data_IF_236680993793
#
_entry.id   IF_236680993793
#
_cell.length_a   1.000
_cell.length_b   1.000
_cell.length_c   1.000
_cell.angle_alpha   90.00
_cell.angle_beta   90.00
_cell.angle_gamma   90.00
#
_symmetry.space_group_name_H-M   'P 1'
#
loop_
_entity.id
_entity.type
_entity.pdbx_description
1 polymer ?
#
# COMPACT_ATOMS: atom_id res chain seq x y z
N UNK A 1 -53.33 -12.28 -8.65
CA UNK A 1 -52.49 -13.38 -7.91
C UNK A 1 -51.23 -13.29 -8.31
N UNK A 2 -50.53 -12.19 -9.48
CA UNK A 2 -48.95 -12.47 -10.25
C UNK A 2 -48.77 -11.54 -8.83
N UNK A 3 -49.07 -10.22 -8.60
CA UNK A 3 -48.36 -9.09 -8.02
C UNK A 3 -47.69 -9.79 -6.51
N UNK A 4 -49.05 -10.91 -5.79
CA UNK A 4 -48.25 -11.21 -4.80
C UNK A 4 -47.03 -12.62 -5.08
N UNK A 5 -47.29 -13.03 -6.18
CA UNK A 5 -45.86 -14.26 -5.87
C UNK A 5 -44.39 -13.57 -6.82
N UNK A 6 -44.81 -12.21 -7.59
CA UNK A 6 -43.42 -11.66 -7.74
C UNK A 6 -42.82 -11.00 -6.45
N UNK A 7 -43.83 -10.54 -5.66
CA UNK A 7 -43.16 -9.93 -3.88
C UNK A 7 -42.49 -10.95 -3.14
N UNK A 8 -43.31 -12.43 -3.08
CA UNK A 8 -42.95 -13.46 -2.41
C UNK A 8 -41.47 -13.90 -2.67
N UNK A 9 -41.46 -14.02 -4.25
CA UNK A 9 -40.32 -14.34 -4.99
C UNK A 9 -38.84 -13.24 -5.17
N UNK A 10 -39.18 -11.93 -4.15
CA UNK A 10 -38.20 -10.72 -4.38
C UNK A 10 -37.66 -10.81 -3.13
N UNK A 11 -38.92 -11.47 -1.92
CA UNK A 11 -38.45 -11.61 -0.53
C UNK A 11 -37.84 -12.73 -0.39
N UNK A 12 -37.71 -14.03 -1.05
CA UNK A 12 -36.46 -15.30 -0.99
C UNK A 12 -35.64 -14.81 -1.92
N UNK A 13 -35.27 -14.13 -3.06
CA UNK A 13 -33.99 -13.65 -3.36
C UNK A 13 -33.27 -12.66 -2.11
N UNK A 14 -33.80 -12.07 -1.48
CA UNK A 14 -33.60 -10.95 -0.46
C UNK A 14 -32.99 -11.66 0.48
N UNK A 15 -33.59 -12.74 0.94
CA UNK A 15 -32.95 -13.56 2.05
C UNK A 15 -32.21 -14.91 1.86
N UNK A 16 -32.20 -15.49 0.94
CA UNK A 16 -30.98 -15.76 -0.03
C UNK A 16 -29.68 -15.33 -0.31
N UNK A 17 -29.65 -14.07 -0.53
CA UNK A 17 -28.66 -13.21 -0.99
C UNK A 17 -28.15 -12.82 0.58
N UNK A 18 -29.04 -12.55 1.89
CA UNK A 18 -28.29 -12.50 3.17
C UNK A 18 -27.89 -13.60 3.73
N UNK A 19 -28.24 -14.49 3.70
CA UNK A 19 -27.62 -15.72 3.78
C UNK A 19 -26.20 -16.23 3.21
N UNK A 20 -26.06 -16.10 1.95
CA UNK A 20 -25.15 -16.27 1.00
C UNK A 20 -23.76 -15.31 1.44
N UNK A 21 -24.31 -14.07 1.86
CA UNK A 21 -23.37 -12.49 2.35
C UNK A 21 -22.95 -13.33 3.67
N UNK A 22 -23.95 -13.79 4.76
CA UNK A 22 -23.46 -14.01 5.72
C UNK A 22 -22.56 -15.00 6.27
N UNK A 23 -22.88 -15.92 5.15
CA UNK A 23 -21.86 -17.06 4.75
C UNK A 23 -20.26 -16.59 4.24
N UNK A 24 -20.76 -15.72 3.22
CA UNK A 24 -19.34 -14.91 3.02
C UNK A 24 -18.45 -14.37 4.34
N UNK A 25 -19.26 -13.92 4.92
CA UNK A 25 -18.46 -12.94 5.78
C UNK A 25 -17.88 -13.73 7.11
N UNK A 26 -18.60 -14.81 7.58
CA UNK A 26 -18.03 -16.13 8.20
C UNK A 26 -16.84 -17.03 7.70
N UNK A 27 -16.70 -16.88 6.16
CA UNK A 27 -15.59 -17.32 5.79
C UNK A 27 -14.09 -16.43 5.59
N UNK A 28 -15.05 -15.00 5.38
CA UNK A 28 -14.16 -14.01 5.70
C UNK A 28 -13.24 -13.73 7.11
N UNK A 29 -14.02 -14.01 7.84
CA UNK A 29 -13.77 -14.10 9.29
C UNK A 29 -13.07 -15.33 9.81
N UNK A 30 -12.97 -16.26 9.53
CA UNK A 30 -13.01 -17.75 9.70
C UNK A 30 -11.05 -17.90 9.12
N UNK A 31 -10.78 -17.24 7.38
CA UNK A 31 -9.67 -16.91 7.17
C UNK A 31 -8.55 -16.11 8.21
N UNK A 32 -9.38 -14.78 8.70
CA UNK A 32 -8.90 -13.85 9.04
C UNK A 32 -7.89 -14.19 10.36
N UNK A 33 -9.04 -15.18 11.10
CA UNK A 33 -8.86 -15.66 12.78
C UNK A 33 -7.63 -16.61 12.06
N UNK A 34 -7.37 -17.65 11.34
CA UNK A 34 -6.74 -18.74 10.68
C UNK A 34 -5.21 -17.80 10.95
N UNK A 35 -5.35 -16.65 9.92
CA UNK A 35 -3.75 -16.24 10.21
C UNK A 35 -3.48 -15.09 10.70
N UNK A 36 -4.54 -14.53 12.00
CA UNK A 36 -4.05 -13.80 12.76
C UNK A 36 -3.70 -14.90 13.74
N UNK A 37 -4.15 -15.87 13.87
CA UNK A 37 -3.57 -17.03 15.03
C UNK A 37 -2.20 -17.77 14.41
N UNK A 38 -1.66 -17.78 13.17
CA UNK A 38 -0.68 -18.25 12.34
C UNK A 38 0.61 -17.19 12.95
N UNK A 39 -0.09 -15.71 12.89
CA UNK A 39 1.09 -15.00 12.92
C UNK A 39 1.53 -15.33 14.28
N UNK A 40 0.22 -15.12 15.28
CA UNK A 40 1.41 -15.16 16.86
C UNK A 40 1.32 -16.50 17.10
N UNK A 41 1.60 -17.62 16.15
CA UNK A 41 2.50 -18.53 16.96
C UNK A 41 3.87 -19.07 15.87
N UNK A 42 4.32 -17.80 14.64
CA UNK A 42 4.98 -17.45 14.38
C UNK A 42 6.68 -16.80 14.52
N UNK A 43 7.39 -17.24 14.58
CA UNK A 43 8.52 -15.98 15.52
C UNK A 43 8.65 -14.86 14.49
N UNK A 44 8.46 -15.16 13.46
CA UNK A 44 8.52 -14.02 12.86
C UNK A 44 7.61 -12.58 13.39
N UNK A 45 6.77 -13.01 14.09
CA UNK A 45 5.47 -11.98 14.37
C UNK A 45 6.08 -11.25 15.40
N UNK A 46 6.76 -12.41 16.49
CA UNK A 46 7.97 -11.66 17.67
C UNK A 46 8.83 -11.12 17.22
N UNK A 47 9.63 -11.14 16.17
CA UNK A 47 10.71 -10.37 15.85
C UNK A 47 10.04 -8.96 15.36
N UNK A 48 9.15 -9.34 14.77
CA UNK A 48 8.74 -7.82 14.11
C UNK A 48 7.90 -7.11 15.18
N UNK A 49 7.26 -7.64 16.20
CA UNK A 49 6.99 -6.59 17.48
C UNK A 49 8.24 -6.08 18.18
N UNK A 50 9.62 -7.08 18.43
CA UNK A 50 10.77 -6.45 19.23
C UNK A 50 11.18 -5.70 18.54
N UNK A 51 11.51 -5.10 17.00
CA UNK A 51 11.86 -4.65 16.08
C UNK A 51 11.36 -3.56 16.34
N UNK A 52 10.08 -3.01 16.02
CA UNK A 52 9.30 -2.51 16.15
C UNK A 52 9.44 -1.38 17.22
N UNK A 53 9.19 -2.23 18.49
CA UNK A 53 9.63 -1.32 19.89
C UNK A 53 10.85 -1.01 19.97
N UNK A 54 11.71 -2.07 19.79
CA UNK A 54 12.95 -1.19 19.81
C UNK A 54 13.29 -0.52 19.36
N UNK A 55 12.41 0.16 17.75
CA UNK A 55 13.60 1.30 17.01
C UNK A 55 12.40 2.26 17.16
N UNK A 56 10.87 2.54 17.55
CA UNK A 56 9.70 3.04 18.24
C UNK A 56 10.80 3.99 19.46
N UNK A 57 11.15 3.39 20.09
CA UNK A 57 11.78 3.61 21.61
C UNK A 57 12.99 3.82 21.87
N UNK A 58 14.17 3.71 20.73
CA UNK A 58 15.31 4.09 20.92
C UNK A 58 15.21 5.71 20.18
N UNK A 59 14.40 5.87 19.37
CA UNK A 59 14.38 7.25 18.49
C UNK A 59 13.11 8.10 20.04
N UNK A 60 12.18 7.72 20.60
CA UNK A 60 11.76 8.17 22.02
C UNK A 60 12.53 8.64 22.87
N UNK A 61 13.55 7.84 23.04
CA UNK A 61 14.29 7.56 24.41
C UNK A 61 15.33 8.89 23.77
N UNK A 62 16.19 8.68 23.00
CA UNK A 62 17.34 9.24 22.40
C UNK A 62 16.80 11.05 22.00
N UNK A 63 15.72 11.01 21.01
CA UNK A 63 15.09 12.36 20.63
C UNK A 63 14.33 12.95 21.92
N UNK A 64 13.26 12.14 22.36
CA UNK A 64 12.10 12.96 23.29
C UNK A 64 12.60 13.02 24.84
N UNK A 65 13.42 12.14 25.35
CA UNK A 65 14.12 12.31 26.65
C UNK A 65 15.52 12.80 26.93
N UNK A 66 15.99 12.21 25.79
CA UNK A 66 17.41 12.92 26.05
C UNK A 66 17.96 14.38 25.74
N UNK A 67 17.27 14.65 24.77
CA UNK A 67 17.23 16.20 23.75
C UNK A 67 15.98 17.04 24.18
N UNK A 68 14.95 16.39 24.76
CA UNK A 68 13.84 17.09 25.41
C UNK A 68 12.66 17.81 24.24
N UNK A 69 12.95 17.31 23.20
CA UNK A 69 11.60 17.44 22.33
C UNK A 69 10.29 16.80 22.51
N UNK A 70 9.43 17.36 22.18
CA UNK A 70 8.32 17.05 22.95
C UNK A 70 7.08 16.25 21.17
N UNK A 71 7.96 17.21 20.32
CA UNK A 71 7.02 16.43 18.92
C UNK A 71 7.97 15.16 18.09
N UNK A 72 6.64 14.88 19.26
CA UNK A 72 6.53 13.22 18.85
C UNK A 72 6.34 12.43 17.78
N UNK A 73 5.14 13.31 16.96
CA UNK A 73 5.06 12.71 15.64
C UNK A 73 6.11 12.71 14.71
N UNK A 74 7.06 13.88 14.66
CA UNK A 74 7.76 14.33 13.59
C UNK A 74 9.29 13.65 14.34
N UNK A 75 9.53 13.67 15.39
CA UNK A 75 10.86 13.28 15.38
C UNK A 75 10.71 10.99 15.77
N UNK A 76 9.64 10.68 16.60
CA UNK A 76 9.49 9.29 16.47
C UNK A 76 9.23 8.87 14.96
N UNK A 77 7.87 9.33 15.07
CA UNK A 77 7.18 8.82 13.42
C UNK A 77 7.76 8.58 12.15
N UNK A 78 8.05 10.06 12.13
CA UNK A 78 8.61 10.15 10.64
C UNK A 78 9.87 9.86 10.68
N UNK A 79 11.03 9.37 11.55
CA UNK A 79 11.95 8.66 11.48
C UNK A 79 12.08 7.31 11.40
N UNK A 80 11.11 6.80 12.49
CA UNK A 80 10.13 5.45 12.59
C UNK A 80 10.01 4.88 10.92
N UNK A 81 9.87 5.74 9.94
CA UNK A 81 9.29 5.23 8.52
C UNK A 81 10.21 4.29 7.70
N UNK A 82 11.21 4.77 8.13
CA UNK A 82 12.67 3.70 7.81
C UNK A 82 12.46 2.58 8.11
N UNK A 83 11.82 2.11 9.35
CA UNK A 83 11.74 0.51 9.54
C UNK A 83 10.68 -0.05 8.58
N UNK A 84 9.39 0.60 8.36
CA UNK A 84 8.70 -0.10 6.91
C UNK A 84 9.80 -0.99 5.64
N UNK A 85 10.82 -0.48 5.48
CA UNK A 85 11.85 -1.24 4.68
C UNK A 85 12.41 -2.48 4.94
N UNK A 86 12.08 -3.01 6.38
CA UNK A 86 12.26 -4.11 6.93
C UNK A 86 11.03 -5.15 7.36
N UNK A 87 10.18 -4.13 8.34
CA UNK A 87 8.85 -4.61 8.37
C UNK A 87 7.35 -4.78 7.21
N UNK A 88 8.29 -4.26 6.30
CA UNK A 88 7.33 -4.69 5.58
C UNK A 88 6.82 -6.11 5.02
N UNK A 89 8.07 -6.51 4.12
CA UNK A 89 8.85 -7.64 3.64
C UNK A 89 8.42 -8.80 4.74
N UNK A 90 9.19 -8.65 6.06
CA UNK A 90 8.75 -9.55 6.82
C UNK A 90 7.19 -10.09 6.98
N UNK A 91 6.14 -9.25 7.31
CA UNK A 91 4.85 -9.31 7.53
C UNK A 91 4.46 -10.30 6.08
N UNK A 92 4.74 -9.34 4.67
CA UNK A 92 3.86 -9.59 3.64
C UNK A 92 4.42 -10.66 2.93
N UNK A 93 5.49 -10.90 3.28
CA UNK A 93 6.31 -12.42 2.19
C UNK A 93 5.86 -13.36 1.73
N UNK A 94 4.86 -13.73 3.36
CA UNK A 94 4.54 -15.39 3.85
C UNK A 94 2.99 -15.24 3.12
N UNK A 95 2.14 -14.04 3.14
CA UNK A 95 0.88 -14.19 2.85
C UNK A 95 0.40 -14.78 1.91
N UNK A 96 1.33 -15.07 0.99
CA UNK A 96 0.94 -16.18 -0.36
C UNK A 96 1.94 -16.58 -0.73
N UNK A 97 2.90 -16.28 -0.99
CA UNK A 97 4.45 -17.22 -1.35
C UNK A 97 4.28 -18.78 -0.56
N UNK A 98 4.34 -18.54 0.58
CA UNK A 98 4.27 -19.75 1.66
C UNK A 98 3.63 -20.96 1.33
N UNK A 99 2.29 -20.46 1.35
CA UNK A 99 0.96 -21.37 0.72
C UNK A 99 1.38 -22.25 -0.57
N UNK A 100 2.21 -21.08 -1.95
CA UNK A 100 2.35 -22.06 -2.77
C UNK A 100 3.17 -22.72 -2.77
N UNK A 101 4.20 -22.04 -2.27
CA UNK A 101 5.79 -23.07 -1.53
C UNK A 101 5.28 -24.73 -1.04
N UNK A 102 4.43 -24.35 -0.24
CA UNK A 102 3.69 -25.82 0.09
C UNK A 102 2.46 -26.25 -0.82
N UNK A 103 2.37 -25.90 -1.61
CA UNK A 103 1.57 -26.68 -2.61
C UNK A 103 -0.38 -26.48 -1.96
N UNK A 104 -0.56 -25.29 -0.53
CA UNK A 104 -1.59 -25.55 0.14
C UNK A 104 -2.80 -24.25 -0.34
N UNK A 105 -2.36 -23.78 -1.76
CA UNK A 105 -2.88 -22.81 -2.57
C UNK A 105 -3.90 -23.83 -3.30
N UNK A 106 -3.71 -25.17 -3.33
CA UNK A 106 -5.07 -25.53 -4.18
C UNK A 106 -6.38 -25.96 -3.69
N UNK A 107 -6.08 -26.47 -2.37
CA UNK A 107 -6.98 -26.23 -1.28
C UNK A 107 -7.98 -25.32 -1.30
N UNK A 108 -7.33 -24.22 -1.13
CA UNK A 108 -7.99 -22.46 -1.20
C UNK A 108 -8.60 -22.35 -2.90
N UNK A 109 -8.24 -22.67 -3.43
CA UNK A 109 -8.68 -22.15 -4.96
C UNK A 109 -10.10 -23.53 -5.39
N UNK A 110 -10.05 -24.71 -4.77
CA UNK A 110 -11.11 -25.76 -4.75
C UNK A 110 -11.88 -25.23 -3.71
N UNK A 111 -11.35 -24.82 -2.48
CA UNK A 111 -12.89 -24.11 -1.84
C UNK A 111 -14.27 -23.56 -2.13
N UNK A 112 -14.72 -23.34 -2.02
CA UNK A 112 -15.98 -22.60 -2.51
C UNK A 112 -16.09 -21.24 -2.06
N UNK A 113 -14.69 -20.45 -2.16
CA UNK A 113 -14.36 -19.24 -1.60
C UNK A 113 -14.11 -17.63 -2.45
N UNK A 114 -14.89 -16.78 -2.56
CA UNK A 114 -14.31 -15.82 -3.31
C UNK A 114 -12.77 -15.14 -3.24
N UNK A 115 -12.16 -15.14 -4.14
CA UNK A 115 -10.76 -14.57 -4.33
C UNK A 115 -10.88 -13.40 -3.82
N UNK A 116 -11.30 -12.66 -4.09
CA UNK A 116 -11.80 -11.16 -2.65
C UNK A 116 -11.50 -11.72 -1.24
N UNK A 117 -12.60 -12.73 -1.08
CA UNK A 117 -12.36 -12.67 0.45
C UNK A 117 -10.77 -13.58 0.91
N UNK A 118 -10.48 -14.20 0.20
CA UNK A 118 -8.88 -14.53 0.52
C UNK A 118 -8.41 -13.46 0.81
N UNK A 119 -8.11 -12.42 -0.05
CA UNK A 119 -7.32 -11.10 -0.28
C UNK A 119 -7.86 -10.29 0.79
N UNK A 120 -8.78 -9.95 1.24
CA UNK A 120 -9.21 -9.15 1.93
C UNK A 120 -9.08 -9.69 3.54
N UNK A 121 -9.27 -11.05 4.30
CA UNK A 121 -9.13 -11.58 5.06
C UNK A 121 -7.39 -11.90 5.55
N UNK A 122 -6.67 -12.26 4.13
CA UNK A 122 -5.16 -12.02 4.68
C UNK A 122 -4.96 -10.75 4.90
N UNK A 123 -4.80 -9.46 4.04
CA UNK A 123 -4.43 -8.26 4.25
C UNK A 123 -5.03 -7.43 5.20
N UNK A 124 -6.44 -7.86 5.68
CA UNK A 124 -7.18 -7.19 7.11
C UNK A 124 -6.11 -8.04 8.35
N UNK A 125 -5.65 -9.21 8.41
CA UNK A 125 -4.77 -10.07 9.46
C UNK A 125 -3.46 -9.19 9.63
N UNK A 126 -2.84 -9.01 8.61
CA UNK A 126 -1.41 -8.16 8.46
C UNK A 126 -1.71 -6.64 9.15
N UNK A 127 -2.47 -6.25 8.56
CA UNK A 127 -2.95 -4.54 8.65
C UNK A 127 -3.34 -4.06 10.76
N UNK A 128 -4.24 -5.93 10.79
CA UNK A 128 -4.25 -5.44 12.45
C UNK A 128 -3.09 -6.00 13.25
N UNK A 129 -2.11 -6.43 13.02
CA UNK A 129 -1.04 -6.36 13.73
C UNK A 129 -0.08 -5.48 13.81
N UNK A 130 0.25 -4.24 12.50
CA UNK A 130 0.43 -2.90 12.21
C UNK A 130 -0.72 -2.20 13.27
N UNK A 131 -1.60 -2.26 13.42
CA UNK A 131 -2.30 -1.47 14.15
C UNK A 131 -2.13 -1.81 15.91
N UNK A 132 -1.87 -3.08 16.26
CA UNK A 132 -2.05 -3.46 17.40
C UNK A 132 0.00 -2.91 17.88
N UNK A 133 0.68 -2.99 16.75
CA UNK A 133 2.29 -2.11 17.22
C UNK A 133 2.00 -0.81 17.87
N UNK A 134 0.94 -0.47 16.93
CA UNK A 134 1.01 1.75 17.17
C UNK A 134 0.39 1.76 18.59
N UNK A 135 -0.56 0.50 19.14
CA UNK A 135 -0.41 0.60 20.28
C UNK A 135 0.63 1.18 21.64
N UNK A 136 1.58 0.62 21.13
CA UNK A 136 2.58 0.94 21.97
C UNK A 136 3.54 2.30 22.01
N UNK A 137 3.14 3.15 20.79
CA UNK A 137 3.68 4.20 20.39
C UNK A 137 2.98 4.95 21.28
N UNK A 138 1.10 4.25 21.13
CA UNK A 138 0.01 5.74 22.01
C UNK A 138 0.96 5.36 23.19
N UNK A 139 1.16 4.46 24.21
CA UNK A 139 1.49 4.51 25.30
C UNK A 139 2.81 5.50 25.46
N UNK A 140 4.22 5.04 24.50
CA UNK A 140 5.28 5.97 24.38
C UNK A 140 4.82 7.86 24.62
N UNK A 141 4.17 8.03 23.75
CA UNK A 141 3.25 9.37 23.91
C UNK A 141 2.64 9.73 25.04
N UNK A 142 1.91 9.05 25.27
CA UNK A 142 1.26 9.31 27.53
C UNK A 142 2.35 9.49 28.11
N UNK A 143 3.45 8.23 27.94
CA UNK A 143 4.63 8.68 29.07
C UNK A 143 5.35 9.96 28.79
N UNK A 144 5.01 10.50 27.48
CA UNK A 144 6.16 11.67 27.25
C UNK A 144 4.91 13.13 27.57
N UNK A 145 3.54 13.10 27.84
CA UNK A 145 2.75 13.77 28.06
C UNK A 145 3.15 14.16 30.02
N UNK A 146 3.74 13.64 30.56
CA UNK A 146 3.78 13.20 31.94
C UNK A 146 5.17 14.01 32.59
N UNK A 147 6.19 14.53 31.08
CA UNK A 147 7.09 14.92 31.28
C UNK A 147 7.28 16.72 30.31
N UNK A 148 6.70 16.51 29.93
CA UNK A 148 6.59 17.72 28.47
C UNK A 148 4.58 18.13 28.35
N UNK A 149 4.87 19.21 27.78
CA UNK A 149 3.48 19.37 27.00
C UNK A 149 3.47 18.76 25.50
N UNK A 150 2.89 17.78 25.09
CA UNK A 150 2.56 16.99 24.02
C UNK A 150 1.44 17.82 23.04
N UNK A 151 1.64 18.16 22.21
CA UNK A 151 0.62 18.26 21.03
C UNK A 151 -0.39 17.09 20.63
N UNK A 152 -1.24 16.51 21.36
CA UNK A 152 -1.63 15.23 20.95
C UNK A 152 -2.43 15.35 19.74
N UNK A 153 -3.04 16.89 18.85
CA UNK A 153 -3.11 16.75 18.04
C UNK A 153 -2.05 16.31 16.80
N UNK A 154 -0.79 16.67 16.92
CA UNK A 154 -0.35 15.97 15.76
C UNK A 154 0.25 14.44 16.12
N UNK A 155 -0.17 14.37 17.31
CA UNK A 155 0.34 12.60 18.06
C UNK A 155 -0.82 11.27 16.92
N UNK A 156 -2.14 12.12 17.11
CA UNK A 156 -3.45 11.44 16.86
C UNK A 156 -3.10 11.42 15.20
N UNK A 157 -2.82 12.49 14.58
CA UNK A 157 -3.07 12.48 13.19
C UNK A 157 -1.77 11.86 12.90
N UNK A 158 -0.79 12.27 13.17
CA UNK A 158 0.62 10.93 12.80
C UNK A 158 0.46 9.69 12.95
N UNK A 159 0.27 9.21 14.13
CA UNK A 159 -0.56 7.69 14.18
C UNK A 159 -1.77 7.64 13.04
N UNK A 160 -2.52 8.42 12.64
CA UNK A 160 -3.23 7.90 11.91
C UNK A 160 -2.76 7.83 9.81
N UNK A 161 -1.59 9.25 10.01
CA UNK A 161 -0.51 8.63 8.50
C UNK A 161 0.06 7.87 9.04
N UNK A 162 0.80 7.21 9.94
CA UNK A 162 2.10 6.35 9.85
C UNK A 162 1.12 4.71 9.52
N UNK A 163 0.36 4.64 9.82
CA UNK A 163 -0.99 3.35 10.13
C UNK A 163 -1.66 3.63 8.49
N UNK A 164 -2.06 4.20 7.90
CA UNK A 164 -2.45 4.48 6.44
C UNK A 164 -0.95 4.08 5.34
N UNK A 165 0.10 4.84 5.81
CA UNK A 165 1.48 4.45 5.15
C UNK A 165 1.69 2.96 5.06
N UNK A 166 1.61 2.52 6.20
CA UNK A 166 2.15 1.10 6.47
C UNK A 166 1.37 0.30 5.34
N UNK A 167 -0.44 0.66 5.83
CA UNK A 167 -0.94 -0.13 5.04
C UNK A 167 -1.17 -0.59 3.59
N UNK A 168 -0.68 1.02 3.39
CA UNK A 168 -0.87 1.26 1.56
C UNK A 168 0.92 0.41 1.16
N UNK A 169 1.78 0.22 2.47
CA UNK A 169 3.39 -0.47 1.51
C UNK A 169 3.02 -2.12 2.05
N UNK A 170 2.17 -2.22 3.07
CA UNK A 170 1.57 -3.85 3.24
C UNK A 170 0.58 -4.31 1.81
N UNK A 171 -0.07 -3.73 1.33
CA UNK A 171 -0.82 -3.97 0.19
C UNK A 171 0.34 -3.90 -1.04
N UNK A 172 1.20 -3.38 -1.29
CA UNK A 172 2.46 -3.65 -2.13
C UNK A 172 3.06 -4.84 -1.77
N UNK A 173 3.33 -5.20 -0.25
CA UNK A 173 4.65 -6.21 -0.24
C UNK A 173 3.34 -7.65 -0.59
N UNK A 174 2.15 -7.37 -0.08
CA UNK A 174 0.83 -8.45 -0.65
C UNK A 174 1.18 -9.00 -2.26
N UNK A 175 0.70 -7.89 -2.67
CA UNK A 175 1.05 -7.89 -4.15
C UNK A 175 1.93 -8.31 -4.54
N UNK A 176 3.41 -8.08 -4.60
CA UNK A 176 4.61 -9.00 -4.55
C UNK A 176 4.67 -10.05 -3.96
N UNK A 177 4.30 -10.84 -2.39
CA UNK A 177 4.37 -12.21 -2.56
C UNK A 177 2.88 -12.90 -3.49
N UNK A 178 1.89 -12.11 -3.82
CA UNK A 178 1.28 -12.99 -4.90
C UNK A 178 2.05 -13.19 -6.30
N UNK A 179 2.88 -12.38 -6.31
CA UNK A 179 3.40 -12.61 -8.03
C UNK A 179 4.71 -14.16 -7.86
N UNK A 180 4.42 -14.11 -6.85
CA UNK A 180 6.28 -14.88 -6.48
C UNK A 180 5.80 -16.79 -5.79
N UNK A 181 6.38 -17.39 -5.82
CA UNK A 181 6.48 -18.52 -5.32
C UNK A 181 7.13 -18.99 -4.45
N UNK A 182 8.01 -18.18 -3.84
CA UNK A 182 9.40 -18.60 -3.13
C UNK A 182 9.26 -17.39 -1.87
N UNK A 183 9.31 -17.72 -0.74
CA UNK A 183 9.56 -16.36 -0.06
C UNK A 183 10.39 -15.38 0.20
N UNK A 184 11.49 -16.32 0.12
CA UNK A 184 13.09 -15.21 -0.13
C UNK A 184 13.22 -14.27 -1.07
N UNK A 185 12.46 -14.83 -2.36
CA UNK A 185 12.25 -13.99 -3.69
C UNK A 185 11.17 -12.86 -2.86
N UNK A 186 10.07 -13.26 -2.23
CA UNK A 186 8.72 -12.05 -2.40
C UNK A 186 9.36 -11.16 -1.34
N UNK A 187 10.65 -11.56 -0.22
CA UNK A 187 10.89 -10.74 0.88
C UNK A 187 12.03 -9.63 0.09
N UNK A 188 12.85 -10.31 -0.59
CA UNK A 188 13.57 -9.43 -1.46
C UNK A 188 13.49 -8.29 -2.57
N UNK A 189 12.28 -8.43 -3.85
CA UNK A 189 11.48 -7.92 -4.11
C UNK A 189 10.60 -7.10 -3.18
N UNK A 190 9.67 -7.01 -2.33
CA UNK A 190 8.96 -6.54 -1.13
C UNK A 190 10.00 -5.04 -0.77
N UNK A 191 11.54 -5.75 -0.50
CA UNK A 191 12.40 -4.79 0.30
C UNK A 191 12.72 -4.04 -0.72
N UNK A 192 12.96 -4.38 -1.91
CA UNK A 192 13.22 -3.58 -3.21
C UNK A 192 12.24 -2.20 -3.25
N UNK A 193 11.03 -2.89 -3.79
CA UNK A 193 10.24 -1.69 -3.99
C UNK A 193 9.95 -1.44 -2.34
N UNK A 194 10.01 -1.33 -1.63
CA UNK A 194 9.55 -0.77 -0.56
C UNK A 194 10.11 0.48 -0.59
N UNK A 195 12.06 0.18 -0.37
CA UNK A 195 13.48 0.64 -0.31
C UNK A 195 12.90 2.02 -1.32
N UNK A 196 12.86 1.42 -2.56
CA UNK A 196 12.52 2.24 -3.95
C UNK A 196 11.17 3.70 -3.39
N UNK A 197 9.96 3.57 -2.77
CA UNK A 197 8.98 3.88 -2.32
C UNK A 197 9.78 4.73 -1.21
N UNK A 198 10.50 4.64 -0.91
CA UNK A 198 11.07 5.15 0.53
C UNK A 198 11.80 6.15 0.16
N UNK A 199 12.66 6.21 -1.37
CA UNK A 199 13.41 6.97 -1.55
C UNK A 199 12.98 8.03 -3.04
N UNK A 200 11.70 7.83 -3.00
CA UNK A 200 11.40 8.91 -3.66
C UNK A 200 11.14 10.43 -3.13
N UNK A 201 11.01 11.07 -2.08
CA UNK A 201 11.14 11.82 -2.08
C UNK A 201 12.82 12.84 -1.84
N UNK A 202 13.61 12.01 -1.64
CA UNK A 202 15.13 12.48 -1.83
C UNK A 202 15.57 12.02 -3.87
N UNK A 203 15.37 11.20 -4.25
CA UNK A 203 15.08 11.67 -5.56
C UNK A 203 14.22 13.20 -6.26
N UNK A 204 13.07 12.79 -5.78
CA UNK A 204 12.58 14.38 -6.46
C UNK A 204 13.62 16.01 -5.75
N UNK A 205 13.88 15.63 -4.80
CA UNK A 205 15.02 16.75 -4.26
C UNK A 205 16.25 16.92 -5.25
N UNK A 206 16.64 15.62 -5.82
CA UNK A 206 17.60 15.83 -6.50
C UNK A 206 17.40 15.81 -8.03
N UNK A 207 16.16 15.58 -8.62
CA UNK A 207 16.31 15.79 -10.07
C UNK A 207 16.57 16.79 -10.35
N UNK A 208 17.21 17.51 -11.55
CA UNK A 208 17.36 18.76 -12.00
C UNK A 208 15.84 19.34 -12.21
N UNK A 209 15.59 20.59 -11.79
CA UNK A 209 14.33 21.22 -12.22
C UNK A 209 13.78 22.06 -13.25
N UNK A 210 14.92 21.56 -14.64
CA UNK A 210 15.21 22.09 -15.85
C UNK A 210 14.14 21.76 -16.92
N UNK A 211 12.82 22.30 -17.44
CA UNK A 211 12.32 22.02 -18.66
C UNK A 211 13.01 20.89 -19.52
N UNK A 212 13.97 21.01 -19.89
CA UNK A 212 14.63 20.14 -20.62
C UNK A 212 14.61 18.49 -20.44
N UNK A 213 14.64 18.73 -18.83
CA UNK A 213 14.37 16.85 -18.27
C UNK A 213 13.07 16.25 -18.61
N UNK A 214 12.42 17.23 -18.02
CA UNK A 214 11.01 16.91 -18.01
C UNK A 214 10.77 16.35 -19.60
N UNK A 215 10.77 17.23 -20.21
CA UNK A 215 10.47 16.98 -22.17
C UNK A 215 11.20 15.41 -22.26
N UNK A 216 12.37 15.39 -22.23
CA UNK A 216 12.89 14.40 -22.59
C UNK A 216 12.43 12.88 -21.86
N UNK A 217 11.85 13.18 -20.68
CA UNK A 217 11.35 11.87 -19.62
C UNK A 217 10.02 11.75 -20.56
N UNK A 218 9.44 12.45 -20.83
CA UNK A 218 7.72 12.20 -21.43
C UNK A 218 8.03 11.99 -23.01
N UNK A 219 8.66 12.07 -23.40
CA UNK A 219 9.21 11.80 -24.79
C UNK A 219 9.54 9.98 -25.10
N UNK A 220 10.32 10.03 -24.07
CA UNK A 220 10.72 8.55 -23.65
C UNK A 220 9.44 7.44 -23.70
N UNK A 221 8.62 8.84 -22.24
CA UNK A 221 7.48 7.21 -21.76
C UNK A 221 6.51 7.43 -22.75
N UNK A 222 6.50 8.26 -24.18
CA UNK A 222 5.42 8.12 -25.31
C UNK A 222 5.61 7.35 -26.07
N UNK A 223 7.20 6.98 -26.31
CA UNK A 223 7.92 5.86 -26.97
C UNK A 223 7.78 4.44 -26.42
N UNK A 224 7.71 4.30 -25.05
CA UNK A 224 7.46 3.01 -24.46
C UNK A 224 6.20 2.56 -24.16
N UNK A 225 5.00 3.95 -24.17
CA UNK A 225 3.76 3.24 -24.85
C UNK A 225 3.25 2.96 -25.96
N UNK A 226 3.98 3.91 -27.10
CA UNK A 226 4.03 3.40 -28.27
C UNK A 226 4.35 1.73 -28.94
N UNK A 227 5.42 1.15 -28.16
CA UNK A 227 5.87 0.20 -27.95
C UNK A 227 5.36 -0.89 -27.18
N UNK A 228 4.53 -0.71 -26.10
CA UNK A 228 3.88 -1.64 -25.62
C UNK A 228 2.56 -2.04 -26.34
N UNK A 229 2.25 -0.77 -27.13
CA UNK A 229 1.00 -1.23 -28.17
C UNK A 229 1.85 -1.72 -29.67
N UNK A 230 2.26 -1.38 -29.56
CA UNK A 230 2.95 -2.31 -30.66
C UNK A 230 2.72 -3.88 -30.15
N UNK A 231 3.74 -4.09 -28.75
CA UNK A 231 3.91 -5.89 -28.48
C UNK A 231 1.74 -6.56 -28.40
N UNK A 232 1.21 -5.31 -28.41
CA UNK A 232 -0.50 -6.17 -28.14
C UNK A 232 -0.79 -5.91 -29.17
N UNK A 233 -0.92 -4.91 -29.73
CA UNK A 233 -1.73 -4.93 -31.51
C UNK A 233 -1.04 -5.35 -32.65
N UNK A 234 0.40 -5.72 -32.34
CA UNK A 234 1.12 -6.01 -33.56
C UNK A 234 0.79 -5.82 -34.88
N UNK A 235 0.29 -3.99 -34.73
CA UNK A 235 0.01 -3.21 -35.92
C UNK A 235 1.15 -1.80 -36.15
N UNK A 236 1.65 -1.62 -36.53
CA UNK A 236 2.53 -0.36 -36.97
C UNK A 236 1.69 0.49 -37.22
N UNK A 237 0.37 0.87 -37.51
CA UNK A 237 -0.27 2.38 -38.29
C UNK A 237 -0.64 2.88 -36.92
N UNK A 238 -1.24 2.18 -35.77
CA UNK A 238 -1.74 2.29 -34.47
C UNK A 238 -0.86 2.96 -33.98
N UNK A 239 0.41 1.57 -33.89
CA UNK A 239 1.89 2.51 -32.98
C UNK A 239 2.55 3.96 -33.66
N UNK A 240 2.23 4.09 -34.64
CA UNK A 240 3.13 5.43 -35.41
C UNK A 240 2.10 6.50 -35.06
N UNK A 241 0.39 6.31 -35.25
CA UNK A 241 0.08 7.54 -35.08
C UNK A 241 -0.08 7.82 -33.36
N UNK A 242 0.04 6.78 -32.07
CA UNK A 242 0.03 6.99 -31.10
C UNK A 242 1.25 7.68 -30.58
N UNK A 243 2.67 7.28 -31.37
CA UNK A 243 3.77 7.77 -30.87
C UNK A 243 3.56 8.60 -31.40
N UNK A 244 3.84 9.36 -32.58
CA UNK A 244 3.91 10.89 -33.33
C UNK A 244 2.60 11.80 -32.35
N UNK A 245 1.86 11.32 -32.40
CA UNK A 245 0.53 12.28 -31.76
C UNK A 245 1.05 12.68 -30.29
N UNK A 246 1.47 11.61 -30.06
CA UNK A 246 2.32 11.74 -28.34
C UNK A 246 2.91 13.29 -28.28
N UNK A 247 3.98 12.59 -29.41
CA UNK A 247 5.15 13.33 -29.34
C UNK A 247 4.96 14.76 -29.58
N UNK A 248 4.06 15.04 -30.62
CA UNK A 248 3.53 16.41 -31.43
C UNK A 248 2.79 17.31 -30.27
N UNK A 249 2.04 16.52 -29.39
CA UNK A 249 1.45 17.00 -28.29
C UNK A 249 1.94 17.31 -27.43
N UNK A 250 3.46 17.03 -26.97
CA UNK A 250 4.30 17.02 -26.19
C UNK A 250 4.82 18.48 -26.15
N UNK A 251 5.49 18.72 -27.52
CA UNK A 251 6.08 19.67 -28.07
C UNK A 251 5.11 21.12 -28.29
N UNK A 252 4.33 20.42 -28.36
CA UNK A 252 3.18 21.65 -28.40
C UNK A 252 2.90 22.44 -27.12
N UNK A 253 2.63 21.31 -26.18
CA UNK A 253 2.77 21.77 -24.74
C UNK A 253 3.94 22.20 -24.16
N UNK A 254 5.00 22.16 -24.64
CA UNK A 254 6.35 22.74 -23.69
C UNK A 254 6.22 24.28 -24.26
N UNK A 255 5.77 24.53 -25.52
CA UNK A 255 5.93 25.99 -25.84
C UNK A 255 4.60 26.69 -25.40
N UNK A 256 3.46 26.12 -25.60
CA UNK A 256 2.11 26.66 -24.85
C UNK A 256 2.00 26.85 -23.34
N UNK A 257 2.70 26.33 -22.33
CA UNK A 257 2.98 26.52 -20.82
C UNK A 257 4.21 25.71 -20.63
N UNK A 258 5.17 26.33 -20.69
CA UNK A 258 6.61 25.69 -20.31
C UNK A 258 6.49 25.15 -18.59
N UNK A 259 5.38 26.40 -17.87
CA UNK A 259 5.09 26.10 -15.91
C UNK A 259 5.22 24.84 -16.37
N UNK A 260 4.65 23.90 -16.69
CA UNK A 260 4.58 22.63 -16.81
C UNK A 260 5.25 22.28 -16.61
N UNK A 261 6.33 22.51 -17.77
CA UNK A 261 7.48 21.63 -17.79
C UNK A 261 8.77 21.84 -16.68
N UNK A 262 9.05 23.07 -16.20
CA UNK A 262 9.37 23.52 -15.12
C UNK A 262 9.45 23.16 -13.78
N UNK A 263 10.17 22.42 -13.31
CA UNK A 263 10.01 20.85 -12.15
C UNK A 263 8.84 20.00 -12.42
N UNK A 264 8.31 19.55 -13.74
CA UNK A 264 7.64 18.92 -14.15
C UNK A 264 7.82 17.60 -13.75
N UNK A 265 9.29 16.82 -13.67
CA UNK A 265 9.70 15.70 -13.27
C UNK A 265 9.86 15.35 -11.56
N UNK A 266 10.34 16.59 -11.15
CA UNK A 266 10.14 16.76 -9.57
C UNK A 266 8.92 16.09 -9.57
N UNK A 267 7.95 17.14 -9.68
CA UNK A 267 6.00 17.12 -9.47
C UNK A 267 5.45 15.76 -9.77
N UNK A 268 6.05 14.94 -11.03
CA UNK A 268 5.75 13.88 -11.12
C UNK A 268 5.90 12.49 -10.31
N UNK A 269 7.34 12.63 -9.75
CA UNK A 269 7.94 11.91 -8.49
C UNK A 269 6.97 12.02 -7.08
N UNK A 270 6.96 13.32 -7.22
CA UNK A 270 6.34 14.05 -5.79
C UNK A 270 4.74 13.13 -6.03
N UNK A 271 4.35 13.21 -7.10
CA UNK A 271 2.97 12.88 -6.72
C UNK A 271 2.60 11.39 -6.73
N UNK A 272 3.43 10.39 -6.71
CA UNK A 272 4.10 9.04 -6.64
C UNK A 272 3.96 8.83 -5.21
N UNK A 273 4.61 9.61 -4.56
CA UNK A 273 5.58 9.77 -2.96
C UNK A 273 4.20 9.86 -2.54
N UNK A 274 4.41 8.17 -1.87
CA UNK A 274 3.71 7.84 -0.54
C UNK A 274 4.07 8.40 0.78
N UNK A 275 5.12 8.29 1.08
CA UNK A 275 6.26 9.05 2.05
C UNK A 275 5.74 10.99 1.94
N UNK A 276 5.79 11.91 1.32
CA UNK A 276 5.56 13.45 1.15
C UNK A 276 4.31 13.65 1.84
N UNK A 277 3.08 12.79 1.13
CA UNK A 277 2.15 12.80 2.08
C UNK A 277 2.15 12.79 3.35
N UNK A 278 2.94 11.88 3.74
CA UNK A 278 2.76 11.52 5.53
C UNK A 278 3.42 12.36 6.33
N UNK A 279 4.04 13.35 5.91
CA UNK A 279 4.38 14.55 6.58
C UNK A 279 3.26 15.68 6.81
N UNK A 280 2.24 15.54 6.12
CA UNK A 280 1.22 16.81 6.60
C UNK A 280 0.23 16.02 7.87
N UNK A 281 0.76 15.12 7.92
CA UNK A 281 0.18 13.90 9.43
C UNK A 281 0.54 14.56 10.49
N UNK A 282 2.03 14.22 10.26
CA UNK A 282 3.45 14.74 11.08
C UNK A 282 2.57 16.28 11.58
N UNK A 283 2.95 16.89 10.89
CA UNK A 283 2.28 18.59 10.92
C UNK A 283 1.05 18.60 11.94
N UNK A 284 0.01 18.29 12.06
CA UNK A 284 -1.24 17.86 12.41
C UNK A 284 -2.24 18.20 11.46
N UNK A 285 -2.00 18.06 10.53
CA UNK A 285 -2.51 18.50 9.30
C UNK A 285 -3.73 16.88 8.36
N UNK A 286 -5.18 17.07 8.64
CA UNK A 286 -5.82 16.15 8.16
C UNK A 286 -5.97 16.11 6.96
N UNK A 287 -4.85 15.88 5.52
CA UNK A 287 -5.46 16.24 4.16
C UNK A 287 -6.17 14.92 3.63
N UNK A 288 -7.33 15.50 3.26
CA UNK A 288 -8.34 14.54 2.87
C UNK A 288 -7.86 13.80 1.46
N UNK A 289 -7.06 14.30 0.94
CA UNK A 289 -6.41 14.14 -0.82
C UNK A 289 -5.44 12.80 -0.77
N UNK A 290 -4.91 13.17 1.27
CA UNK A 290 -3.55 12.14 1.13
C UNK A 290 -4.37 10.73 1.67
N UNK A 291 -5.53 11.26 2.11
CA UNK A 291 -6.22 9.54 2.84
C UNK A 291 -6.90 8.77 1.74
N UNK A 292 -7.42 10.08 0.82
CA UNK A 292 -8.08 9.26 -0.81
C UNK A 292 -6.54 8.38 -1.23
N UNK A 293 -5.63 9.17 -1.10
CA UNK A 293 -4.45 9.00 -1.96
C UNK A 293 -4.52 7.54 -1.50
N UNK A 294 -3.90 7.25 0.00
CA UNK A 294 -3.35 5.60 0.50
C UNK A 294 -4.86 5.02 0.39
N UNK A 295 -5.98 5.31 0.43
CA UNK A 295 -7.09 3.95 0.22
C UNK A 295 -6.86 3.76 -1.58
N UNK A 296 -7.14 4.28 -1.98
CA UNK A 296 -7.06 4.35 -3.44
C UNK A 296 -6.22 2.94 -4.05
N UNK A 297 -4.64 3.90 -3.19
CA UNK A 297 -3.40 3.04 -3.56
C UNK A 297 -3.61 1.51 -3.28
N UNK A 298 -4.41 1.18 -1.75
CA UNK A 298 -4.68 0.15 -0.94
C UNK A 298 -5.58 -0.37 -2.14
N UNK A 299 -6.44 0.05 -2.62
CA UNK A 299 -7.49 -0.68 -3.19
C UNK A 299 -7.14 -1.39 -4.39
N UNK A 300 -6.07 -0.52 -5.36
CA UNK A 300 -5.28 -0.44 -6.55
C UNK A 300 -4.61 -1.93 -6.48
N UNK A 301 -3.95 -2.05 -5.45
CA UNK A 301 -2.60 -3.48 -5.31
C UNK A 301 -3.77 -4.42 -4.63
N UNK A 302 -4.69 -4.46 -3.50
CA UNK A 302 -5.78 -5.47 -3.51
C UNK A 302 -6.28 -6.14 -4.66
N UNK A 303 -6.75 -5.25 -5.30
CA UNK A 303 -7.55 -5.33 -6.69
C UNK A 303 -6.82 -6.11 -7.80
N UNK A 304 -5.00 -5.96 -8.04
CA UNK A 304 -4.34 -6.46 -8.52
C UNK A 304 -3.89 -7.54 -8.12
N UNK A 305 -3.46 -8.06 -7.02
CA UNK A 305 -3.50 -9.03 -6.36
C UNK A 305 -4.99 -9.92 -6.47
N UNK A 306 -6.01 -9.79 -6.34
CA UNK A 306 -7.28 -10.56 -6.49
C UNK A 306 -7.26 -11.17 -8.56
N UNK A 307 -6.91 -10.31 -9.01
CA UNK A 307 -6.82 -10.13 -10.55
C UNK A 307 -5.52 -11.37 -10.38
N UNK A 308 -4.21 -11.07 -10.16
CA UNK A 308 -3.63 -12.47 -10.01
C UNK A 308 -3.75 -13.61 -9.05
N UNK A 309 -4.60 -13.52 -8.21
CA UNK A 309 -5.15 -15.18 -8.14
C UNK A 309 -6.39 -16.13 -9.05
N UNK A 310 -7.59 -14.98 -9.40
CA UNK A 310 -8.68 -15.02 -10.40
C UNK A 310 -7.90 -16.11 -11.69
N UNK A 311 -6.92 -15.21 -11.99
CA UNK A 311 -5.85 -15.90 -13.58
C UNK A 311 -5.14 -17.14 -12.83
N UNK A 312 -4.77 -16.94 -11.69
CA UNK A 312 -4.21 -18.56 -11.81
C UNK A 312 -5.52 -19.75 -11.31
N UNK A 313 -6.65 -19.45 -11.23
CA UNK A 313 -7.44 -20.23 -10.69
C UNK A 313 -8.05 -21.19 -11.89
N UNK A 314 -8.11 -20.46 -12.90
CA UNK A 314 -8.61 -20.89 -14.32
C UNK A 314 -7.67 -21.54 -15.14
N UNK A 315 -6.35 -20.76 -14.90
CA UNK A 315 -5.06 -22.46 -16.10
C UNK A 315 -4.73 -23.19 -14.89
#
# INVERSE_FOLDING_TARGET
MDFLLKGRKKQTARELNRQKQQRRISRMKAIYLKEMRSYFHSLAAYIYFALFIAATGVYFSVICMSYGYTDYAQYVFSNSTILYIVIVPILTMRLFAEEKKQRTDQLLYTSPIRSGSIVFGKYLASVTLLAISMLVSIIEAGVLSMFGNVNWKTVLTGCLGYFLLGACLMAVGMFVSSLTDNQMIAAALSFAVVLFCMLLPNISNVVPGRARYTYIVCVLAVILIAWFFYDETKNVKITAGVGVAGIVIIAILSKVKPALFDNGLSKIIDWFSVLDRFNDFCSGILNASSIVYYVSFIAVFLFLTMQGIEKRRWN
#
